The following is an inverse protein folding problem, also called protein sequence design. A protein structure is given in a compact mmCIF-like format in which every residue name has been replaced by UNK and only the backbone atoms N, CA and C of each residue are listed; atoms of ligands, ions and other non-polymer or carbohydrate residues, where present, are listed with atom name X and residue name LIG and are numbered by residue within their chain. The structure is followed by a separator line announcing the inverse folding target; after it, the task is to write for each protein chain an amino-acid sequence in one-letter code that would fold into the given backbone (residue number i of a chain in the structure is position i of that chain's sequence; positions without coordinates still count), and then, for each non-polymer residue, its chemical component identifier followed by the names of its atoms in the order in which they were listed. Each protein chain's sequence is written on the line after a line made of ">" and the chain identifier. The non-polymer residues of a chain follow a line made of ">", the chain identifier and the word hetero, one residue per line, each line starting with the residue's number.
data_IF_149598801721
#
_entry.id   IF_149598801721
#
_cell.length_a   1.000
_cell.length_b   1.000
_cell.length_c   1.000
_cell.angle_alpha   90.00
_cell.angle_beta   90.00
_cell.angle_gamma   90.00
#
_symmetry.space_group_name_H-M   'P 1'
#
loop_
_entity.id
_entity.type
_entity.pdbx_description
1 polymer ?
#
# COMPACT_ATOMS: atom_id res chain seq x y z
N UNK A 1 -32.13 -6.73 -51.52
CA UNK A 1 -30.93 -5.22 -51.06
C UNK A 1 -32.30 -5.34 -49.77
N UNK A 2 -31.00 -4.83 -48.84
CA UNK A 2 -31.33 -4.25 -47.76
C UNK A 2 -31.64 -4.99 -46.32
N UNK A 3 -30.79 -5.44 -45.82
CA UNK A 3 -30.14 -5.01 -44.27
C UNK A 3 -30.73 -4.82 -43.90
N UNK A 4 -31.29 -5.16 -42.72
CA UNK A 4 -31.94 -4.53 -41.48
C UNK A 4 -31.56 -6.27 -40.30
N UNK A 5 -30.34 -6.48 -40.07
CA UNK A 5 -29.98 -7.18 -39.16
C UNK A 5 -28.43 -7.00 -38.30
N UNK A 6 -28.27 -5.79 -38.56
CA UNK A 6 -27.07 -5.39 -37.65
C UNK A 6 -26.72 -4.19 -36.59
N UNK A 7 -27.67 -3.76 -35.99
CA UNK A 7 -27.56 -2.62 -35.35
C UNK A 7 -28.15 -3.01 -33.68
N UNK A 8 -27.86 -4.12 -32.79
CA UNK A 8 -27.72 -4.23 -31.87
C UNK A 8 -27.04 -5.12 -31.08
N UNK A 9 -25.87 -5.35 -31.42
CA UNK A 9 -24.87 -5.48 -30.51
C UNK A 9 -23.27 -4.64 -30.56
N UNK A 10 -23.47 -3.48 -30.64
CA UNK A 10 -22.65 -2.64 -30.55
C UNK A 10 -22.94 -1.78 -28.89
N UNK A 11 -22.98 -2.39 -27.78
CA UNK A 11 -23.54 -1.34 -27.23
C UNK A 11 -22.22 -1.95 -25.71
N UNK A 12 -22.02 -3.22 -25.62
CA UNK A 12 -21.38 -3.96 -24.83
C UNK A 12 -19.49 -4.15 -24.66
N UNK A 13 -19.26 -3.25 -25.72
CA UNK A 13 -17.60 -2.76 -26.12
C UNK A 13 -16.77 -1.57 -25.45
N UNK A 14 -18.02 -1.26 -24.83
CA UNK A 14 -16.82 0.56 -24.79
C UNK A 14 -17.25 0.46 -23.35
N UNK A 15 -17.78 -0.42 -22.34
CA UNK A 15 -17.14 -0.15 -20.62
C UNK A 15 -15.70 -0.25 -20.72
N UNK A 16 -14.80 0.89 -21.42
CA UNK A 16 -14.27 1.35 -20.19
C UNK A 16 -13.45 0.55 -18.86
N UNK A 17 -12.64 -0.61 -19.36
CA UNK A 17 -11.64 -0.59 -18.01
C UNK A 17 -10.70 0.37 -17.87
N UNK A 18 -11.40 1.44 -17.33
CA UNK A 18 -10.37 2.19 -17.15
C UNK A 18 -9.43 2.20 -15.98
N UNK A 19 -8.11 2.10 -15.83
CA UNK A 19 -7.12 2.46 -14.66
C UNK A 19 -7.75 0.95 -13.47
N UNK A 20 -6.93 -0.77 -14.50
CA UNK A 20 -6.24 -1.25 -13.31
C UNK A 20 -4.48 -0.92 -13.48
N UNK A 21 -4.23 -0.22 -13.71
CA UNK A 21 -2.84 0.25 -14.27
C UNK A 21 -1.98 1.01 -13.34
N UNK A 22 -2.78 1.68 -12.45
CA UNK A 22 -2.06 2.61 -11.52
C UNK A 22 -1.79 1.50 -10.18
N UNK A 23 -2.14 0.47 -10.17
CA UNK A 23 -1.50 -0.52 -8.76
C UNK A 23 -0.62 -1.24 -8.95
N UNK A 24 -0.36 -1.84 -10.37
CA UNK A 24 0.83 -2.22 -10.81
C UNK A 24 2.23 -1.32 -10.87
N UNK A 25 2.42 0.05 -10.85
CA UNK A 25 3.44 0.59 -10.62
C UNK A 25 3.74 0.90 -9.12
N UNK A 26 2.94 0.84 -8.32
CA UNK A 26 3.82 0.74 -6.73
C UNK A 26 3.69 -0.22 -6.34
N UNK A 27 3.87 -1.60 -6.82
CA UNK A 27 3.87 -3.08 -6.05
C UNK A 27 5.29 -2.98 -6.29
N UNK A 28 6.22 -3.62 -4.91
CA UNK A 28 7.86 -3.54 -4.92
C UNK A 28 7.76 -5.45 -4.94
N UNK A 29 9.38 -5.07 -5.00
CA UNK A 29 9.53 -7.10 -5.47
C UNK A 29 9.18 -7.59 -3.85
N UNK A 30 9.20 -6.86 -2.96
CA UNK A 30 8.38 -7.52 -1.36
C UNK A 30 6.95 -8.46 -1.38
N UNK A 31 6.20 -7.00 -1.90
CA UNK A 31 4.80 -7.56 -2.15
C UNK A 31 4.27 -8.32 -3.29
N UNK A 32 5.47 -9.06 -4.18
CA UNK A 32 5.35 -10.30 -5.10
C UNK A 32 5.89 -11.41 -4.15
N UNK A 33 6.50 -10.97 -2.96
CA UNK A 33 7.49 -12.30 -2.03
C UNK A 33 5.99 -12.64 -1.62
N UNK A 34 5.21 -11.74 -1.01
CA UNK A 34 4.33 -11.98 0.24
C UNK A 34 3.35 -11.94 -0.35
N UNK A 35 2.80 -11.66 -1.57
CA UNK A 35 1.61 -12.42 -2.07
C UNK A 35 2.05 -13.80 -2.45
N UNK A 36 3.16 -14.59 -3.17
CA UNK A 36 3.33 -16.05 -3.08
C UNK A 36 3.36 -16.41 -2.47
N UNK A 37 3.90 -16.12 -0.68
CA UNK A 37 4.20 -17.15 0.31
C UNK A 37 2.67 -17.32 1.09
N UNK A 38 1.84 -16.38 0.84
CA UNK A 38 0.19 -16.15 1.20
C UNK A 38 -0.21 -16.88 0.43
N UNK A 39 -0.06 -17.29 -0.49
CA UNK A 39 -1.14 -17.61 -2.05
C UNK A 39 -2.56 -16.65 -2.20
N UNK A 40 -1.83 -14.96 -2.24
CA UNK A 40 -2.75 -13.94 -2.48
C UNK A 40 -2.71 -13.54 -4.15
N UNK A 41 -3.62 -12.79 -4.83
CA UNK A 41 -3.38 -12.24 -5.71
C UNK A 41 -3.25 -10.98 -5.60
N UNK A 42 -3.16 -10.36 -7.07
CA UNK A 42 -2.82 -9.12 -6.87
C UNK A 42 -4.50 -7.94 -6.71
N UNK A 43 -5.09 -8.56 -6.94
CA UNK A 43 -6.68 -7.82 -6.31
C UNK A 43 -7.32 -8.11 -4.96
N UNK A 44 -6.93 -9.43 -4.33
CA UNK A 44 -6.77 -9.57 -2.85
C UNK A 44 -6.24 -8.55 -2.30
N UNK A 45 -4.68 -8.31 -2.68
CA UNK A 45 -3.59 -7.14 -2.13
C UNK A 45 -4.53 -5.84 -1.98
N UNK A 46 -4.98 -5.81 -3.30
CA UNK A 46 -5.30 -4.40 -3.41
C UNK A 46 -6.37 -3.82 -2.59
N UNK A 47 -7.23 -4.70 -2.39
CA UNK A 47 -8.78 -4.43 -1.28
C UNK A 47 -7.92 -4.89 0.24
N UNK A 48 -6.58 -4.94 0.53
CA UNK A 48 -6.02 -4.21 1.64
C UNK A 48 -6.04 -2.97 2.02
N UNK A 49 -5.91 -1.94 0.87
CA UNK A 49 -5.69 -0.72 0.71
C UNK A 49 -7.06 0.14 -0.10
N UNK A 50 -7.40 1.51 1.05
CA UNK A 50 -8.54 2.35 0.74
C UNK A 50 -7.81 2.97 -0.18
N UNK A 51 -8.85 4.08 -0.85
CA UNK A 51 -8.69 5.01 -2.05
C UNK A 51 -7.65 5.90 -1.39
N UNK A 52 -7.03 5.94 -0.27
CA UNK A 52 -6.27 6.76 0.38
C UNK A 52 -5.35 6.51 0.55
N UNK A 53 -4.56 5.28 0.21
CA UNK A 53 -3.44 3.92 0.17
C UNK A 53 -3.51 3.32 2.25
N UNK A 54 -4.57 3.76 2.50
CA UNK A 54 -4.65 3.34 4.13
C UNK A 54 -5.07 1.80 3.91
N UNK A 55 -3.80 1.40 4.77
CA UNK A 55 -4.32 -0.09 5.23
C UNK A 55 -5.59 -0.58 6.23
N UNK A 56 -6.55 -1.19 5.56
CA UNK A 56 -7.35 -1.96 5.97
C UNK A 56 -7.14 -2.52 7.42
N UNK A 57 -8.10 -2.11 8.72
CA UNK A 57 -7.75 -2.66 9.87
C UNK A 57 -8.60 -4.06 10.33
N UNK A 58 -8.30 -4.18 10.75
CA UNK A 58 -8.98 -5.47 11.27
C UNK A 58 -9.60 -6.86 10.74
N UNK A 59 -8.58 -6.63 9.31
CA UNK A 59 -8.03 -8.13 8.67
C UNK A 59 -7.57 -9.14 9.21
N UNK A 60 -7.28 -9.97 9.12
CA UNK A 60 -6.70 -11.06 9.45
C UNK A 60 -5.40 -11.11 8.34
N UNK A 61 -5.90 -11.61 7.61
CA UNK A 61 -5.30 -11.56 5.86
C UNK A 61 -4.22 -10.35 5.82
N UNK A 62 -5.35 -8.92 6.26
CA UNK A 62 -4.34 -8.15 5.71
C UNK A 62 -3.16 -7.54 6.61
N UNK A 63 -2.92 -8.33 8.26
CA UNK A 63 -2.68 -8.29 8.95
C UNK A 63 -1.67 -9.12 8.22
N UNK A 64 -1.68 -10.66 8.17
CA UNK A 64 -0.55 -11.69 7.71
C UNK A 64 0.45 -11.04 6.60
N UNK A 65 -0.09 -10.40 5.60
CA UNK A 65 0.42 -9.87 4.81
C UNK A 65 1.17 -8.49 4.78
N UNK A 66 0.97 -7.61 5.92
CA UNK A 66 1.85 -6.69 6.52
C UNK A 66 2.93 -7.12 7.34
N UNK A 67 2.64 -8.11 7.92
CA UNK A 67 4.06 -8.82 8.76
C UNK A 67 5.11 -9.38 7.37
N UNK A 68 4.33 -9.63 6.67
CA UNK A 68 5.33 -10.69 5.61
C UNK A 68 6.09 -9.60 5.40
N UNK A 69 5.10 -8.60 4.70
CA UNK A 69 5.92 -7.31 4.25
C UNK A 69 7.08 -6.79 4.86
N UNK A 70 6.66 -6.47 6.29
CA UNK A 70 7.76 -5.81 7.07
C UNK A 70 8.61 -6.32 7.68
N UNK A 71 8.74 -7.75 7.39
CA UNK A 71 9.85 -8.80 7.20
C UNK A 71 10.68 -9.19 6.02
N UNK A 72 10.15 -9.20 4.92
CA UNK A 72 11.04 -8.93 3.57
C UNK A 72 11.52 -7.39 3.09
N UNK A 73 11.13 -6.57 3.98
CA UNK A 73 11.46 -5.16 3.66
C UNK A 73 12.85 -4.69 4.81
N UNK A 74 12.95 -5.52 5.56
CA UNK A 74 14.12 -5.81 6.80
C UNK A 74 13.72 -4.74 7.60
N UNK A 75 12.68 -3.66 7.18
CA UNK A 75 12.73 -3.18 8.20
C UNK A 75 12.05 -3.86 10.13
N UNK A 76 11.81 -5.06 10.23
CA UNK A 76 12.13 -5.13 11.53
C UNK A 76 13.45 -5.66 11.94
N UNK A 77 14.35 -5.44 12.72
CA UNK A 77 15.14 -5.85 13.59
C UNK A 77 15.37 -7.48 14.05
N UNK A 78 16.26 -8.34 14.43
CA UNK A 78 16.56 -10.02 14.78
C UNK A 78 15.71 -10.49 15.58
N UNK A 79 15.24 -9.01 16.90
CA UNK A 79 14.78 -9.79 17.31
C UNK A 79 13.33 -9.49 17.27
N UNK A 80 11.98 -9.13 15.99
CA UNK A 80 10.86 -8.78 15.86
C UNK A 80 10.49 -7.17 16.36
N UNK A 81 11.44 -6.44 16.61
CA UNK A 81 11.39 -4.89 17.00
C UNK A 81 11.52 -4.36 15.25
N UNK A 82 10.38 -3.19 14.97
CA UNK A 82 10.23 -2.11 14.18
C UNK A 82 11.84 -1.67 14.41
N UNK A 83 12.30 -1.22 13.17
CA UNK A 83 13.51 -0.12 12.59
C UNK A 83 12.75 0.82 11.85
N UNK A 84 12.82 2.30 12.51
CA UNK A 84 12.21 3.17 12.37
C UNK A 84 13.07 3.65 11.53
N UNK A 85 13.97 3.86 11.56
CA UNK A 85 14.86 4.52 10.48
C UNK A 85 14.86 3.98 9.27
N UNK A 86 15.21 2.50 9.25
CA UNK A 86 14.53 2.01 7.63
C UNK A 86 13.42 2.10 7.26
N UNK A 87 12.47 2.22 7.76
CA UNK A 87 11.24 2.33 7.65
C UNK A 87 10.57 3.94 7.11
N UNK A 88 11.03 4.71 7.68
CA UNK A 88 11.19 6.01 7.22
C UNK A 88 12.29 6.07 5.49
N UNK A 89 13.03 5.45 5.84
CA UNK A 89 14.20 5.72 4.43
C UNK A 89 13.18 5.12 3.09
N UNK A 90 12.48 4.36 3.51
CA UNK A 90 11.47 2.87 2.74
C UNK A 90 10.19 4.19 2.04
N UNK A 91 9.77 4.94 2.96
CA UNK A 91 8.60 5.64 3.11
C UNK A 91 9.45 7.19 2.43
N UNK A 92 10.29 7.37 2.42
CA UNK A 92 10.94 8.39 1.17
C UNK A 92 11.35 7.67 0.15
N UNK A 93 11.46 6.65 -0.41
CA UNK A 93 12.34 6.44 -1.46
C UNK A 93 10.42 6.00 -2.34
N UNK A 94 9.99 4.95 -2.01
CA UNK A 94 8.74 4.42 -2.22
C UNK A 94 7.51 5.24 -1.85
N UNK A 95 7.51 5.55 -0.83
CA UNK A 95 6.18 6.02 -0.07
C UNK A 95 5.13 7.10 -0.61
N UNK A 96 6.23 8.24 -0.77
CA UNK A 96 6.47 9.62 -1.05
C UNK A 96 5.50 9.87 -2.58
N UNK A 97 5.93 8.74 -3.39
CA UNK A 97 5.22 9.10 -5.01
C UNK A 97 3.59 9.42 -5.32
N UNK A 98 2.91 7.73 -4.71
CA UNK A 98 1.87 7.73 -4.96
C UNK A 98 0.52 8.20 -3.94
N UNK A 99 1.95 8.66 -3.15
CA UNK A 99 1.13 9.79 -1.86
C UNK A 99 0.48 11.48 -2.64
N UNK A 100 1.44 11.42 -3.90
CA UNK A 100 1.57 12.57 -4.69
C UNK A 100 2.74 13.37 -3.56
N UNK A 101 3.77 13.55 -2.64
CA UNK A 101 4.22 14.23 -2.02
C UNK A 101 5.63 14.05 -2.60
N UNK A 102 6.30 13.58 -3.79
CA UNK A 102 7.49 13.59 -4.09
C UNK A 102 7.88 14.84 -4.37
N UNK A 103 7.39 15.81 -4.31
CA UNK A 103 8.01 17.11 -4.64
C UNK A 103 8.15 18.63 -3.68
N UNK A 104 7.50 17.49 -2.56
CA UNK A 104 7.74 18.95 -1.02
C UNK A 104 8.96 18.77 -0.79
N UNK A 105 9.16 20.51 -0.31
CA UNK A 105 10.89 20.62 0.31
C UNK A 105 11.11 20.07 1.58
N UNK A 106 12.01 18.99 1.87
CA UNK A 106 12.40 18.36 3.32
C UNK A 106 11.57 17.16 3.33
N UNK A 107 11.68 16.49 2.26
CA UNK A 107 10.95 15.15 2.32
C UNK A 107 11.65 14.63 3.60
N UNK A 108 12.80 14.46 3.57
CA UNK A 108 13.50 14.13 5.23
C UNK A 108 12.78 14.01 6.45
N UNK A 109 12.92 15.73 6.60
CA UNK A 109 12.18 16.29 7.75
C UNK A 109 10.98 15.81 8.15
N UNK A 110 9.84 16.08 7.04
CA UNK A 110 8.51 15.58 6.79
C UNK A 110 8.46 13.77 7.14
N UNK A 111 9.34 13.42 6.83
CA UNK A 111 8.87 11.46 6.87
C UNK A 111 9.39 11.37 8.64
N UNK A 112 10.43 11.82 8.89
CA UNK A 112 10.68 11.64 10.08
C UNK A 112 10.27 11.93 11.18
N UNK A 113 9.66 13.22 11.46
CA UNK A 113 8.43 13.82 12.17
C UNK A 113 7.47 12.76 12.38
N UNK A 114 6.49 12.49 10.99
CA UNK A 114 5.89 11.85 10.85
C UNK A 114 5.82 10.54 11.55
N UNK A 115 7.05 9.84 11.46
CA UNK A 115 7.59 8.55 11.86
C UNK A 115 7.69 8.54 13.52
N UNK A 116 7.86 9.95 14.04
CA UNK A 116 8.41 9.95 15.62
C UNK A 116 6.93 10.30 15.99
N UNK A 117 5.72 11.01 15.63
CA UNK A 117 5.07 11.18 15.91
C UNK A 117 3.70 9.57 16.09
N UNK A 118 4.66 8.45 15.46
CA UNK A 118 3.55 7.34 15.44
C UNK A 118 4.33 5.60 15.49
N UNK A 119 6.23 5.90 15.89
CA UNK A 119 6.40 4.80 16.52
C UNK A 119 5.54 4.59 18.13
N UNK A 120 5.00 4.94 18.68
CA UNK A 120 4.30 4.41 19.74
C UNK A 120 2.95 3.34 19.77
N UNK A 121 2.55 3.65 18.57
CA UNK A 121 0.98 2.93 18.38
C UNK A 121 1.24 1.28 18.43
N UNK A 122 0.59 0.78 18.95
CA UNK A 122 -0.23 -0.74 19.45
C UNK A 122 -1.06 -1.08 18.66
N UNK A 123 -0.69 -2.39 18.25
CA UNK A 123 -1.08 -3.26 17.95
C UNK A 123 -1.55 -4.69 18.71
N UNK A 124 -1.99 -5.59 18.05
CA UNK A 124 -2.58 -6.88 18.82
C UNK A 124 -1.67 -8.31 18.34
N UNK A 125 -0.63 -7.96 17.11
CA UNK A 125 0.21 -8.49 16.61
C UNK A 125 0.93 -7.91 15.78
N UNK A 126 2.11 -7.83 15.10
CA UNK A 126 2.95 -7.15 14.64
C UNK A 126 2.18 -6.42 13.12
N UNK A 127 1.92 -7.36 12.56
CA UNK A 127 0.89 -7.16 11.33
C UNK A 127 0.05 -6.23 11.37
N UNK A 128 -0.75 -6.00 12.34
CA UNK A 128 -1.83 -5.11 13.15
C UNK A 128 -1.31 -4.12 13.53
N UNK A 129 0.16 -4.01 14.46
CA UNK A 129 0.52 -3.07 14.72
C UNK A 129 1.67 -2.20 13.46
N UNK A 130 1.96 -2.63 12.72
CA UNK A 130 2.69 -2.50 11.43
C UNK A 130 1.40 -1.46 10.89
N UNK A 131 0.17 -2.24 10.75
CA UNK A 131 -0.92 -1.44 9.63
C UNK A 131 -1.30 -0.24 10.14
N UNK A 132 -1.41 -0.37 11.50
CA UNK A 132 -1.68 1.10 12.67
C UNK A 132 -0.70 1.88 12.50
N UNK A 133 0.93 1.94 12.13
CA UNK A 133 1.87 2.59 12.32
C UNK A 133 2.09 3.52 10.72
N UNK A 134 1.70 2.64 9.60
CA UNK A 134 1.49 2.68 8.68
C UNK A 134 0.45 3.83 7.97
N UNK A 135 -0.63 3.50 8.63
CA UNK A 135 -1.39 4.69 8.20
C UNK A 135 -1.25 5.90 9.20
N UNK A 136 -1.17 5.57 10.40
CA UNK A 136 -0.45 6.85 11.24
C UNK A 136 0.17 8.11 10.29
N UNK A 137 1.15 7.41 9.65
CA UNK A 137 2.05 8.09 9.04
C UNK A 137 2.03 8.84 7.87
N UNK A 138 1.01 7.65 7.47
CA UNK A 138 0.40 8.48 6.00
C UNK A 138 -0.39 9.57 6.05
N UNK A 139 -1.43 9.64 7.43
CA UNK A 139 -1.94 10.68 7.87
C UNK A 139 -1.13 11.41 7.91
N UNK A 140 -0.23 11.73 8.68
CA UNK A 140 0.87 12.60 9.37
C UNK A 140 1.06 13.24 7.75
N UNK A 141 1.32 12.55 6.88
CA UNK A 141 2.13 12.84 5.78
C UNK A 141 1.03 13.39 4.87
N UNK A 142 -0.17 13.25 4.93
CA UNK A 142 -1.28 13.97 3.94
C UNK A 142 -1.90 15.50 4.34
N UNK A 143 -1.60 15.31 5.36
CA UNK A 143 -2.27 16.73 6.56
C UNK A 143 -1.04 17.51 6.93
N UNK A 144 0.05 17.52 5.94
CA UNK A 144 1.35 18.70 5.83
C UNK A 144 1.20 19.09 4.33
#
# INVERSE_FOLDING_TARGET
>A
MNNHFYALVIVCLCGHTFEDDNFNDIMTPEDYECMAELGLDKKEVATFFDQNLLMTLKNPLSDSYTECWFRTSNVLTDKNEFNFEKFGDYIIRYGLGPLGKQDVKNVESLVHEAVDSCKNVEGSNIGNRGAKIYNCIVKAILNF
#
